data_IF_135187230983
#
_entry.id   IF_135187230983
#
_cell.length_a   1.000
_cell.length_b   1.000
_cell.length_c   1.000
_cell.angle_alpha   90.00
_cell.angle_beta   90.00
_cell.angle_gamma   90.00
#
_symmetry.space_group_name_H-M   'P 1'
#
loop_
_entity.id
_entity.type
_entity.pdbx_description
1 polymer ?
#
# COMPACT_ATOMS: atom_id res chain seq x y z
N UNK A 1 -20.24 -37.72 -46.67
CA UNK A 1 -19.96 -37.10 -47.88
C UNK A 1 -21.25 -37.27 -48.45
N UNK A 2 -21.95 -35.97 -48.81
CA UNK A 2 -22.31 -34.71 -49.53
C UNK A 2 -23.51 -33.57 -48.86
N UNK A 3 -23.04 -32.61 -48.57
CA UNK A 3 -23.94 -31.61 -48.67
C UNK A 3 -23.63 -30.95 -50.30
N UNK A 4 -24.69 -30.22 -51.18
CA UNK A 4 -24.77 -29.04 -50.62
C UNK A 4 -26.49 -28.39 -50.85
N UNK A 5 -26.10 -26.81 -50.27
CA UNK A 5 -26.60 -25.63 -50.37
C UNK A 5 -26.88 -25.34 -51.55
N UNK A 6 -28.42 -24.47 -51.57
CA UNK A 6 -28.77 -23.18 -52.01
C UNK A 6 -29.82 -21.98 -51.81
N UNK A 7 -29.75 -21.61 -50.83
CA UNK A 7 -30.15 -19.63 -50.56
C UNK A 7 -31.40 -19.16 -50.98
N UNK A 8 -31.66 -18.32 -50.20
CA UNK A 8 -31.57 -16.79 -50.22
C UNK A 8 -32.06 -16.15 -49.22
N UNK A 9 -31.36 -14.92 -48.60
CA UNK A 9 -30.79 -13.91 -48.66
C UNK A 9 -31.85 -12.87 -49.22
N UNK A 10 -31.93 -12.08 -47.64
CA UNK A 10 -32.43 -10.67 -47.74
C UNK A 10 -32.05 -10.15 -47.02
N UNK A 11 -31.40 -8.39 -47.58
CA UNK A 11 -30.53 -7.76 -46.12
C UNK A 11 -30.88 -7.02 -45.36
N UNK A 12 -30.05 -6.34 -44.37
CA UNK A 12 -29.60 -5.56 -43.30
C UNK A 12 -30.21 -4.12 -43.09
N UNK A 13 -29.80 -2.85 -42.81
CA UNK A 13 -29.44 -2.89 -41.28
C UNK A 13 -29.58 -2.17 -40.29
N UNK A 14 -28.89 -1.69 -38.85
CA UNK A 14 -28.26 -0.83 -38.03
C UNK A 14 -29.17 -0.98 -36.76
N UNK A 15 -28.55 -1.27 -35.75
CA UNK A 15 -27.87 -0.49 -34.69
C UNK A 15 -26.92 -1.54 -33.62
N UNK A 16 -25.51 -1.11 -33.44
CA UNK A 16 -24.93 -1.57 -32.57
C UNK A 16 -24.16 -0.26 -31.87
N UNK A 17 -24.27 0.26 -30.41
CA UNK A 17 -23.37 -0.89 -29.91
C UNK A 17 -23.80 -0.82 -28.54
N UNK A 18 -23.29 -1.57 -27.30
CA UNK A 18 -22.32 -1.60 -26.95
C UNK A 18 -21.73 -2.60 -26.00
N UNK A 19 -20.50 -3.28 -26.66
CA UNK A 19 -19.42 -3.30 -25.46
C UNK A 19 -19.80 -4.02 -24.09
N UNK A 20 -19.57 -5.26 -23.97
CA UNK A 20 -19.74 -6.21 -22.71
C UNK A 20 -18.49 -5.66 -21.85
N UNK A 21 -18.69 -5.04 -21.14
CA UNK A 21 -17.89 -4.77 -19.36
C UNK A 21 -17.56 -5.92 -18.91
N UNK A 22 -16.40 -7.20 -19.04
CA UNK A 22 -16.47 -7.94 -18.18
C UNK A 22 -15.86 -7.48 -16.85
N UNK A 23 -16.76 -7.25 -16.06
CA UNK A 23 -16.16 -6.76 -14.50
C UNK A 23 -14.98 -7.76 -14.07
N UNK A 24 -14.32 -6.98 -13.41
CA UNK A 24 -13.04 -7.86 -13.38
C UNK A 24 -13.76 -8.86 -11.71
N UNK A 25 -13.29 -9.78 -12.04
CA UNK A 25 -13.78 -11.07 -10.81
C UNK A 25 -13.43 -10.78 -9.72
N UNK A 26 -13.45 -10.23 -8.53
CA UNK A 26 -12.47 -10.30 -7.80
C UNK A 26 -12.92 -11.93 -6.83
N UNK A 27 -11.33 -11.99 -7.07
CA UNK A 27 -11.27 -13.81 -6.50
C UNK A 27 -11.30 -13.26 -5.16
N UNK A 28 -12.00 -14.25 -4.29
CA UNK A 28 -12.96 -13.88 -2.97
C UNK A 28 -11.39 -13.98 -1.98
N UNK A 29 -11.15 -13.20 -1.49
CA UNK A 29 -10.18 -13.69 -0.26
C UNK A 29 -10.55 -15.01 0.69
N UNK A 30 -9.59 -15.77 0.69
CA UNK A 30 -10.02 -17.26 1.13
C UNK A 30 -9.40 -17.27 3.19
N UNK A 31 -10.13 -16.96 4.05
CA UNK A 31 -10.07 -17.21 5.62
C UNK A 31 -9.90 -18.92 6.03
N UNK A 32 -8.54 -18.89 6.46
CA UNK A 32 -8.38 -20.46 7.13
C UNK A 32 -8.73 -20.47 8.48
N UNK A 33 -10.05 -20.41 9.11
CA UNK A 33 -10.14 -20.81 10.35
C UNK A 33 -9.07 -21.70 11.38
N UNK A 34 -8.45 -21.50 12.23
CA UNK A 34 -7.61 -22.66 12.84
C UNK A 34 -7.93 -22.24 14.93
N UNK A 35 -7.16 -23.33 15.44
CA UNK A 35 -7.46 -22.19 16.89
C UNK A 35 -6.79 -21.52 17.18
N UNK A 36 -6.12 -20.37 16.31
CA UNK A 36 -6.02 -19.45 16.60
C UNK A 36 -6.87 -18.38 15.71
N UNK A 37 -6.40 -16.50 16.10
CA UNK A 37 -7.39 -16.10 14.94
C UNK A 37 -7.56 -15.78 13.82
N UNK A 38 -7.51 -16.98 12.99
CA UNK A 38 -7.80 -17.57 11.68
C UNK A 38 -6.08 -16.77 10.80
N UNK A 39 -6.27 -17.32 9.95
CA UNK A 39 -5.51 -17.12 8.80
C UNK A 39 -5.63 -16.37 7.42
N UNK A 40 -5.39 -15.78 6.94
CA UNK A 40 -6.01 -14.75 5.55
C UNK A 40 -5.27 -14.80 4.67
N UNK A 41 -5.74 -15.70 3.53
CA UNK A 41 -4.93 -16.17 2.25
C UNK A 41 -4.76 -14.91 1.03
N UNK A 42 -4.12 -13.58 1.59
CA UNK A 42 -3.91 -12.36 0.64
C UNK A 42 -2.24 -12.28 0.27
N UNK A 43 -2.15 -11.05 -0.66
CA UNK A 43 -0.92 -10.90 -0.72
C UNK A 43 0.48 -11.87 -1.06
N UNK A 44 0.16 -12.70 -1.89
CA UNK A 44 1.07 -13.81 -2.02
C UNK A 44 0.43 -15.50 -1.22
N UNK A 45 0.28 -14.66 -0.02
CA UNK A 45 -0.05 -16.02 0.53
C UNK A 45 -0.79 -16.89 0.08
N UNK A 46 -0.63 -18.58 0.02
CA UNK A 46 -1.15 -19.25 -0.38
C UNK A 46 -1.90 -20.35 0.95
N UNK A 47 -2.90 -21.45 0.82
CA UNK A 47 -3.36 -22.60 2.26
C UNK A 47 -2.28 -23.43 1.78
N UNK A 48 -1.35 -24.25 2.68
CA UNK A 48 -1.07 -25.06 2.34
C UNK A 48 -1.03 -25.77 3.97
N UNK A 49 -1.07 -27.29 3.25
CA UNK A 49 -1.42 -28.26 4.53
C UNK A 49 0.08 -28.63 5.03
N UNK A 50 0.64 -28.78 6.21
CA UNK A 50 1.17 -29.87 6.53
C UNK A 50 1.35 -31.03 7.12
N UNK A 51 2.24 -32.01 6.74
CA UNK A 51 2.11 -33.57 7.41
C UNK A 51 1.71 -34.19 8.40
N UNK A 52 1.66 -33.37 9.63
CA UNK A 52 0.60 -33.72 10.46
C UNK A 52 -0.86 -33.25 10.52
N UNK A 53 -1.09 -32.73 9.44
CA UNK A 53 -3.11 -32.49 9.21
C UNK A 53 -3.15 -30.63 9.83
N UNK A 54 -2.38 -30.02 10.10
CA UNK A 54 -2.45 -28.20 10.19
C UNK A 54 -2.76 -27.42 8.77
N UNK A 55 -3.26 -26.48 8.79
CA UNK A 55 -3.11 -25.70 7.52
C UNK A 55 -1.84 -24.63 8.06
N UNK A 56 -1.37 -23.82 7.30
CA UNK A 56 -0.67 -22.76 7.39
C UNK A 56 -0.41 -21.98 6.36
N UNK A 57 -0.09 -20.83 6.50
CA UNK A 57 -0.05 -19.92 4.78
C UNK A 57 1.14 -19.84 4.52
N UNK A 58 1.49 -19.77 3.01
CA UNK A 58 2.47 -19.88 2.30
C UNK A 58 3.43 -19.02 1.33
N UNK A 59 3.47 -18.01 1.63
CA UNK A 59 4.32 -16.90 0.47
C UNK A 59 5.69 -17.54 -0.32
N UNK A 60 5.92 -17.06 -1.73
CA UNK A 60 6.66 -17.88 -2.91
C UNK A 60 7.58 -16.55 -3.06
N UNK A 61 9.01 -16.52 -3.36
CA UNK A 61 9.45 -15.41 -4.21
C UNK A 61 8.90 -15.34 -5.37
N UNK A 62 8.34 -14.09 -5.51
CA UNK A 62 7.69 -14.22 -7.14
C UNK A 62 8.37 -14.37 -8.45
N UNK A 63 8.22 -14.86 -9.10
CA UNK A 63 8.69 -14.84 -10.65
C UNK A 63 8.53 -13.60 -11.13
N UNK A 64 9.62 -12.82 -12.23
CA UNK A 64 9.19 -11.68 -12.44
C UNK A 64 8.11 -11.47 -13.65
N UNK A 65 6.87 -12.36 -14.01
CA UNK A 65 5.91 -12.50 -14.28
C UNK A 65 4.98 -12.16 -13.14
N UNK A 66 5.26 -12.85 -12.66
CA UNK A 66 3.94 -12.67 -11.14
C UNK A 66 4.35 -11.11 -10.61
N UNK A 67 5.46 -10.40 -10.18
CA UNK A 67 5.66 -9.24 -9.93
C UNK A 67 5.13 -8.21 -10.89
N UNK A 68 4.78 -8.19 -11.90
CA UNK A 68 4.15 -7.51 -13.37
C UNK A 68 3.19 -7.62 -12.68
N UNK A 69 2.58 -9.08 -12.04
CA UNK A 69 0.50 -9.36 -12.35
C UNK A 69 0.52 -8.54 -10.68
N UNK A 70 1.32 -8.66 -9.53
CA UNK A 70 1.46 -8.16 -8.12
C UNK A 70 1.56 -6.50 -8.32
N UNK A 71 2.24 -5.78 -9.55
CA UNK A 71 2.53 -4.42 -9.42
C UNK A 71 1.44 -3.58 -10.18
N UNK A 72 0.44 -4.82 -10.88
CA UNK A 72 -0.56 -4.04 -11.56
C UNK A 72 -1.97 -3.95 -10.76
N UNK A 73 -1.86 -5.43 -9.51
CA UNK A 73 -2.80 -5.25 -8.83
C UNK A 73 -2.97 -4.29 -7.38
N UNK A 74 -1.89 -3.89 -7.60
CA UNK A 74 -1.35 -2.23 -6.09
C UNK A 74 -2.21 -1.49 -6.64
N UNK A 75 -3.39 -0.89 -6.94
CA UNK A 75 -3.67 0.30 -7.00
C UNK A 75 -3.65 1.42 -5.84
N UNK A 76 -2.14 2.15 -6.04
CA UNK A 76 -1.78 3.28 -5.55
C UNK A 76 -0.89 2.71 -4.51
N UNK A 77 -0.57 1.70 -3.88
CA UNK A 77 0.37 1.68 -2.94
C UNK A 77 1.87 1.09 -3.65
N UNK A 78 2.95 2.16 -2.96
CA UNK A 78 4.38 1.94 -3.70
C UNK A 78 4.55 0.68 -3.72
N UNK A 79 5.48 0.18 -4.66
CA UNK A 79 6.02 -0.74 -4.93
C UNK A 79 6.69 -1.62 -3.27
N UNK A 80 6.95 -2.60 -2.70
CA UNK A 80 7.81 -2.95 -2.35
C UNK A 80 9.26 -2.88 -2.56
N UNK A 81 10.45 -2.55 -1.57
CA UNK A 81 11.36 -1.98 -1.81
C UNK A 81 12.00 -0.65 -2.88
N UNK A 82 10.76 -0.02 -2.92
CA UNK A 82 11.03 1.51 -3.55
C UNK A 82 12.35 2.21 -2.71
N UNK A 83 12.48 1.70 -1.28
CA UNK A 83 13.78 1.97 -0.60
C UNK A 83 14.71 0.95 -1.09
N UNK A 84 14.74 0.10 -1.71
CA UNK A 84 16.23 -0.11 -2.39
C UNK A 84 16.46 0.59 -3.79
N UNK A 85 17.53 0.13 -4.06
CA UNK A 85 18.39 0.60 -5.17
C UNK A 85 17.47 -0.39 -6.52
N UNK A 86 16.64 -0.81 -6.30
CA UNK A 86 16.46 -1.93 -7.45
C UNK A 86 15.00 -1.82 -7.66
N UNK A 87 14.44 -0.55 -7.80
CA UNK A 87 12.98 -0.28 -8.05
C UNK A 87 12.19 -0.80 -9.10
N UNK A 88 13.34 -1.36 -10.38
CA UNK A 88 12.91 -2.34 -11.55
C UNK A 88 13.17 -3.78 -11.23
N UNK A 89 12.27 -4.82 -11.53
CA UNK A 89 12.59 -5.90 -11.17
C UNK A 89 13.52 -6.56 -12.06
N UNK A 90 14.49 -6.93 -11.55
CA UNK A 90 15.71 -7.89 -12.50
C UNK A 90 15.13 -8.98 -13.06
N UNK A 91 15.58 -9.51 -13.70
CA UNK A 91 15.21 -11.06 -14.05
C UNK A 91 15.85 -11.87 -12.65
N UNK A 92 14.89 -12.44 -12.07
CA UNK A 92 15.16 -13.36 -10.59
C UNK A 92 15.65 -14.35 -10.72
N UNK A 93 17.63 -14.49 -11.20
CA UNK A 93 17.78 -15.68 -11.00
C UNK A 93 18.33 -16.06 -9.36
N UNK A 94 17.50 -16.85 -9.22
CA UNK A 94 17.99 -17.29 -7.61
C UNK A 94 19.02 -17.91 -7.47
N UNK A 95 19.69 -17.97 -6.36
CA UNK A 95 21.51 -18.87 -5.43
C UNK A 95 20.64 -19.90 -5.59
N UNK A 96 19.38 -20.73 -5.72
CA UNK A 96 18.69 -21.94 -5.96
C UNK A 96 17.56 -21.67 -6.55
N UNK A 97 17.39 -22.46 -7.86
CA UNK A 97 15.67 -22.86 -8.16
C UNK A 97 15.16 -23.50 -7.54
N UNK A 98 16.00 -24.55 -6.98
CA UNK A 98 15.21 -25.81 -6.27
C UNK A 98 14.88 -25.97 -4.96
N UNK A 99 15.93 -24.90 -4.06
CA UNK A 99 15.55 -25.12 -2.61
C UNK A 99 15.38 -23.58 -1.83
N UNK A 100 14.12 -23.08 -1.91
CA UNK A 100 14.24 -21.85 -1.27
C UNK A 100 14.48 -21.72 0.65
N UNK A 101 15.20 -20.67 0.89
CA UNK A 101 15.68 -20.74 1.77
C UNK A 101 13.85 -20.26 2.82
N UNK A 102 13.76 -21.36 3.85
CA UNK A 102 12.37 -21.12 4.64
C UNK A 102 12.64 -20.66 5.64
N UNK A 103 11.63 -19.33 5.90
CA UNK A 103 11.47 -18.71 7.29
C UNK A 103 10.08 -18.99 7.85
N UNK A 104 9.70 -18.98 9.21
CA UNK A 104 8.90 -19.71 9.97
C UNK A 104 8.59 -18.08 10.72
N UNK A 105 7.01 -17.83 10.49
CA UNK A 105 6.65 -16.79 11.32
C UNK A 105 5.17 -17.13 11.79
N UNK A 106 4.34 -16.72 12.84
CA UNK A 106 3.32 -17.04 13.35
C UNK A 106 2.22 -15.48 13.76
N UNK A 107 0.94 -15.53 13.40
CA UNK A 107 0.32 -14.13 13.95
C UNK A 107 0.18 -14.08 15.68
N UNK A 108 0.50 -15.10 16.80
CA UNK A 108 0.89 -14.91 17.72
C UNK A 108 -0.39 -15.87 18.88
N UNK A 109 -0.74 -15.08 20.01
CA UNK A 109 -1.37 -15.95 20.83
C UNK A 109 -2.85 -15.00 20.24
N UNK A 110 -4.40 -16.12 20.45
CA UNK A 110 -5.04 -15.62 20.21
C UNK A 110 -5.71 -14.47 20.93
N UNK A 111 -6.04 -12.94 20.23
CA UNK A 111 -6.65 -12.10 21.69
C UNK A 111 -5.73 -10.83 21.74
N UNK A 112 -4.37 -11.31 21.02
CA UNK A 112 -3.48 -9.96 21.31
C UNK A 112 -3.58 -8.71 19.69
N UNK A 113 -3.35 -7.92 19.91
CA UNK A 113 -3.55 -6.65 18.87
C UNK A 113 -3.57 -7.52 17.41
N UNK A 114 -1.92 -7.62 16.78
CA UNK A 114 -1.37 -8.40 16.14
C UNK A 114 -1.98 -9.58 15.12
N UNK A 115 -2.91 -10.35 16.17
CA UNK A 115 -3.31 -11.75 16.17
C UNK A 115 -5.06 -10.87 15.63
N UNK A 116 -5.50 -10.05 15.90
CA UNK A 116 -6.81 -9.45 15.49
C UNK A 116 -6.31 -8.92 13.93
N UNK A 117 -5.57 -8.72 13.67
CA UNK A 117 -5.35 -8.47 11.83
C UNK A 117 -4.41 -9.14 10.98
N UNK A 118 -5.34 -10.57 11.01
CA UNK A 118 -4.31 -11.42 9.81
C UNK A 118 -4.29 -10.95 8.71
N UNK A 119 -5.50 -10.62 8.25
CA UNK A 119 -4.79 -9.96 6.95
C UNK A 119 -4.04 -8.39 6.48
N UNK A 120 -3.85 -7.75 7.34
CA UNK A 120 -2.61 -6.84 7.74
C UNK A 120 -1.24 -7.41 7.79
N UNK A 121 -1.81 -8.59 8.53
CA UNK A 121 -0.17 -9.41 9.49
C UNK A 121 0.07 -10.20 7.97
N UNK A 122 -0.15 -10.62 6.67
CA UNK A 122 0.16 -10.68 5.44
C UNK A 122 0.55 -9.66 4.64
N UNK A 123 0.22 -8.59 4.67
CA UNK A 123 0.19 -7.62 3.78
C UNK A 123 1.42 -7.21 4.56
N UNK A 124 1.98 -6.83 5.50
CA UNK A 124 3.22 -6.03 6.19
C UNK A 124 4.15 -7.67 5.75
N UNK A 125 4.11 -8.77 6.42
CA UNK A 125 4.88 -9.65 5.53
C UNK A 125 5.75 -9.71 4.77
N UNK A 126 4.77 -9.95 3.86
CA UNK A 126 4.85 -10.52 2.24
C UNK A 126 5.30 -8.83 1.73
N UNK A 127 5.37 -7.81 1.67
CA UNK A 127 5.99 -6.39 1.56
C UNK A 127 7.48 -6.68 1.81
N UNK A 128 7.61 -7.28 3.14
CA UNK A 128 9.03 -6.97 3.61
C UNK A 128 9.87 -7.92 3.04
N UNK A 129 8.76 -9.57 2.79
CA UNK A 129 9.86 -10.54 1.57
C UNK A 129 10.07 -10.30 0.27
N UNK A 130 9.16 -10.00 0.14
CA UNK A 130 8.76 -9.00 -1.65
C UNK A 130 10.14 -7.98 -1.62
N UNK A 131 10.04 -7.08 -1.00
CA UNK A 131 11.40 -6.13 -1.15
C UNK A 131 12.74 -6.94 -0.59
N UNK A 132 12.58 -7.81 -0.01
CA UNK A 132 14.13 -8.58 0.64
C UNK A 132 14.61 -9.27 -0.65
N UNK A 133 13.52 -10.30 -1.47
CA UNK A 133 13.51 -10.51 -2.81
C UNK A 133 14.43 -9.94 -3.91
N UNK A 134 14.18 -8.54 -3.95
CA UNK A 134 15.22 -7.79 -4.36
C UNK A 134 16.64 -7.75 -4.31
N UNK A 135 17.16 -8.29 -3.20
CA UNK A 135 18.16 -8.12 -2.71
C UNK A 135 19.35 -9.61 -3.56
N UNK A 136 20.58 -9.09 -4.12
CA UNK A 136 21.20 -10.11 -4.00
C UNK A 136 21.86 -10.62 -2.50
N UNK A 137 22.59 -11.50 -2.92
CA UNK A 137 23.16 -12.11 -1.74
C UNK A 137 24.38 -11.57 -0.88
N UNK A 138 25.22 -11.25 -2.03
CA UNK A 138 25.86 -9.85 -1.57
C UNK A 138 25.52 -8.54 -1.01
N UNK A 139 24.38 -8.18 -1.19
CA UNK A 139 23.43 -6.90 -1.02
C UNK A 139 23.03 -7.16 0.72
N UNK A 140 22.27 -8.62 0.79
CA UNK A 140 22.09 -9.15 1.82
C UNK A 140 22.91 -9.08 3.03
N UNK A 141 24.00 -9.61 2.56
CA UNK A 141 25.15 -9.98 3.32
C UNK A 141 25.68 -8.79 3.79
N UNK A 142 26.02 -7.93 2.70
CA UNK A 142 26.35 -6.52 3.32
C UNK A 142 25.70 -5.84 4.19
N UNK A 143 24.35 -5.85 3.77
CA UNK A 143 23.04 -5.05 4.55
C UNK A 143 23.15 -5.84 6.38
N UNK A 144 23.49 -7.08 6.11
CA UNK A 144 23.66 -7.70 7.68
C UNK A 144 24.50 -7.40 8.17
N UNK A 145 26.18 -7.18 8.04
CA UNK A 145 26.90 -6.93 8.19
C UNK A 145 26.76 -5.03 8.90
N UNK A 146 26.47 -3.94 8.28
CA UNK A 146 26.01 -3.24 8.69
C UNK A 146 24.84 -2.71 9.42
N UNK A 147 23.94 -3.48 9.74
CA UNK A 147 22.95 -4.03 10.78
C UNK A 147 23.36 -4.16 12.23
N UNK A 148 24.98 -5.16 12.12
CA UNK A 148 25.47 -5.89 13.54
C UNK A 148 26.09 -4.60 13.81
N UNK A 149 26.67 -4.12 12.59
CA UNK A 149 27.88 -2.53 13.39
C UNK A 149 27.18 -1.14 13.52
N UNK A 150 26.33 -1.13 12.85
CA UNK A 150 26.00 0.36 13.65
C UNK A 150 24.31 0.68 13.97
N UNK A 151 23.28 -1.38 14.04
CA UNK A 151 22.93 -1.14 14.67
C UNK A 151 21.27 -0.43 13.74
N UNK A 152 19.97 0.04 14.26
CA UNK A 152 18.69 0.45 13.56
C UNK A 152 19.24 2.12 13.19
N UNK A 153 18.76 2.24 12.27
CA UNK A 153 18.63 3.74 12.12
C UNK A 153 17.87 4.54 13.07
N UNK A 154 18.44 5.88 13.00
CA UNK A 154 17.17 6.51 14.16
C UNK A 154 16.31 7.40 13.26
N UNK A 155 14.91 7.21 13.58
CA UNK A 155 13.62 7.82 12.55
C UNK A 155 14.31 9.25 12.23
N UNK A 156 14.04 9.64 10.87
CA UNK A 156 13.98 11.14 10.18
C UNK A 156 13.31 11.83 11.02
N UNK A 157 13.45 12.96 11.33
CA UNK A 157 12.86 14.16 12.23
C UNK A 157 11.50 14.41 11.02
N UNK A 158 11.78 14.23 9.37
CA UNK A 158 10.84 14.30 8.43
C UNK A 158 9.42 13.38 8.77
N UNK A 159 9.61 12.72 10.09
CA UNK A 159 8.61 11.14 9.48
C UNK A 159 7.57 11.93 10.48
N UNK A 160 8.01 12.43 11.35
CA UNK A 160 6.77 13.59 12.26
C UNK A 160 6.08 14.32 11.58
N UNK A 161 6.96 15.39 10.50
CA UNK A 161 5.99 16.12 9.74
C UNK A 161 4.80 15.40 8.61
N UNK A 162 5.26 14.05 8.12
CA UNK A 162 4.42 13.51 7.30
C UNK A 162 3.63 12.68 8.59
N UNK A 163 3.72 12.42 10.08
CA UNK A 163 2.60 12.19 10.78
C UNK A 163 1.43 13.33 10.86
N UNK A 164 1.97 14.59 11.13
CA UNK A 164 1.24 15.47 11.39
C UNK A 164 0.41 16.06 9.99
N UNK A 165 0.88 15.90 8.54
CA UNK A 165 0.20 15.90 7.47
C UNK A 165 -0.69 14.65 7.18
N UNK A 166 -0.86 13.45 7.88
CA UNK A 166 -1.25 12.71 7.87
C UNK A 166 -2.92 12.90 8.78
N UNK A 167 -2.05 13.35 9.70
CA UNK A 167 -3.11 13.85 11.06
C UNK A 167 -3.96 14.49 10.40
N UNK A 168 -4.08 15.58 9.59
CA UNK A 168 -4.68 16.73 9.08
C UNK A 168 -5.22 16.29 7.95
N UNK A 169 -4.73 15.26 7.10
CA UNK A 169 -5.90 14.90 6.40
C UNK A 169 -6.75 13.75 6.78
N UNK A 170 -6.55 13.58 8.00
CA UNK A 170 -8.14 12.31 8.40
C UNK A 170 -8.89 13.48 9.09
N UNK A 171 -8.55 14.36 9.93
CA UNK A 171 -9.19 15.34 10.47
C UNK A 171 -10.03 16.25 9.24
N UNK A 172 -9.65 16.87 8.22
CA UNK A 172 -10.48 17.05 6.91
C UNK A 172 -11.29 16.24 6.31
N UNK A 173 -10.97 14.93 6.62
CA UNK A 173 -12.10 13.76 5.71
C UNK A 173 -12.92 13.32 6.85
N UNK A 174 -12.36 13.71 7.94
CA UNK A 174 -14.03 13.48 9.10
C UNK A 174 -14.76 14.75 9.03
N UNK A 175 -14.30 15.62 9.18
CA UNK A 175 -15.16 16.96 9.10
C UNK A 175 -15.82 16.85 8.00
N UNK A 176 -15.43 16.98 6.82
CA UNK A 176 -15.65 17.18 5.43
C UNK A 176 -16.61 16.35 5.35
N UNK A 177 -16.62 14.99 4.99
CA UNK A 177 -17.21 13.63 4.45
C UNK A 177 -18.10 13.20 5.23
N UNK A 178 -17.85 12.94 6.81
CA UNK A 178 -18.29 12.21 7.75
C UNK A 178 -18.92 13.25 8.83
N UNK A 179 -18.85 14.57 8.90
CA UNK A 179 -19.87 15.72 9.40
C UNK A 179 -19.30 15.60 10.77
N UNK A 180 -18.48 15.00 11.53
CA UNK A 180 -17.69 15.01 12.68
C UNK A 180 -17.51 16.09 13.35
N UNK A 181 -17.67 16.57 14.62
CA UNK A 181 -17.31 17.53 15.58
C UNK A 181 -15.58 17.91 15.33
N UNK A 182 -14.89 19.45 14.90
CA UNK A 182 -13.52 19.40 14.68
C UNK A 182 -13.14 18.69 16.14
N UNK A 183 -13.55 18.86 17.25
CA UNK A 183 -12.29 18.22 18.38
C UNK A 183 -12.29 16.81 18.47
N UNK A 184 -13.60 16.26 18.31
CA UNK A 184 -13.76 14.60 18.20
C UNK A 184 -12.94 13.95 16.82
N UNK A 185 -13.06 14.71 15.81
CA UNK A 185 -11.82 14.37 14.73
C UNK A 185 -10.69 14.06 14.76
N UNK A 186 -10.12 15.57 15.26
CA UNK A 186 -8.93 15.62 16.18
C UNK A 186 -8.22 14.37 17.06
N UNK A 187 -9.19 14.04 18.09
CA UNK A 187 -9.02 13.16 18.94
C UNK A 187 -8.98 11.69 17.85
N UNK A 188 -9.88 11.73 17.26
CA UNK A 188 -9.43 9.90 16.26
C UNK A 188 -8.36 10.33 15.06
N UNK A 189 -8.04 11.44 14.36
CA UNK A 189 -6.76 11.26 13.88
C UNK A 189 -5.79 10.90 14.80
N UNK A 190 -5.75 11.43 15.82
CA UNK A 190 -4.04 11.07 16.46
C UNK A 190 -4.44 9.62 17.11
N UNK A 191 -5.54 9.25 17.51
CA UNK A 191 -5.42 7.65 17.72
C UNK A 191 -5.37 6.90 16.50
N UNK A 192 -5.39 7.35 15.43
CA UNK A 192 -5.57 6.65 13.88
C UNK A 192 -3.84 6.34 13.24
N UNK A 193 -3.40 7.66 13.50
CA UNK A 193 -2.08 8.00 13.28
C UNK A 193 -1.20 7.20 14.41
N UNK A 194 -1.97 7.21 15.70
CA UNK A 194 -0.49 6.45 16.75
C UNK A 194 -0.77 4.70 16.19
N UNK A 195 -1.70 4.49 15.32
CA UNK A 195 -2.16 3.09 15.40
C UNK A 195 -1.23 2.55 14.21
N UNK A 196 -0.42 3.34 13.91
CA UNK A 196 0.54 3.57 12.11
C UNK A 196 1.88 3.35 12.80
N UNK A 197 2.61 2.39 11.80
CA UNK A 197 4.04 2.36 12.26
C UNK A 197 4.61 3.05 10.08
N UNK A 198 5.44 3.35 9.94
CA UNK A 198 6.01 3.91 8.60
C UNK A 198 6.84 2.16 8.43
N UNK A 199 6.64 1.52 7.98
CA UNK A 199 7.31 0.34 7.02
C UNK A 199 8.61 0.50 6.89
N UNK A 200 9.51 -0.42 7.05
CA UNK A 200 10.73 -0.59 6.48
C UNK A 200 10.96 -1.94 6.40
N UNK A 201 10.80 -1.22 4.33
CA UNK A 201 10.59 -2.57 3.44
C UNK A 201 12.14 -2.78 2.42
N UNK A 202 12.70 -3.97 2.79
CA UNK A 202 12.38 -4.82 3.92
C UNK A 202 12.93 -4.26 5.07
N UNK A 203 12.47 -4.49 6.14
CA UNK A 203 12.90 -3.91 8.03
C UNK A 203 14.67 -4.20 7.96
N UNK A 204 14.55 -3.16 8.72
CA UNK A 204 16.48 -2.97 8.97
C UNK A 204 17.50 -4.06 9.20
N UNK A 205 16.96 -4.86 9.87
CA UNK A 205 17.10 -6.31 10.60
C UNK A 205 17.71 -6.96 9.33
N UNK A 206 16.93 -6.88 7.88
CA UNK A 206 16.99 -7.93 7.14
C UNK A 206 17.64 -7.08 6.14
N UNK A 207 17.90 -5.76 5.46
CA UNK A 207 18.85 -5.42 4.22
C UNK A 207 19.54 -4.78 5.08
N UNK A 208 19.74 -4.15 6.20
CA UNK A 208 20.56 -3.06 6.73
C UNK A 208 20.03 -2.21 7.03
N UNK A 209 20.67 -0.70 7.95
CA UNK A 209 20.59 0.64 8.46
C UNK A 209 20.30 1.74 7.20
N UNK A 210 18.79 1.96 7.10
CA UNK A 210 18.43 2.74 5.72
C UNK A 210 17.40 3.79 6.47
N UNK A 211 17.22 5.17 5.92
CA UNK A 211 16.23 6.12 5.92
C UNK A 211 15.11 5.91 5.62
N UNK A 212 13.94 5.68 5.52
CA UNK A 212 12.75 5.90 5.18
C UNK A 212 12.80 7.25 4.17
N UNK A 213 12.48 7.10 2.54
CA UNK A 213 12.20 8.24 2.15
C UNK A 213 11.13 8.63 2.17
N UNK A 214 11.39 10.05 2.35
CA UNK A 214 9.37 11.20 2.48
C UNK A 214 8.61 10.88 1.55
N UNK A 215 8.55 10.27 0.23
CA UNK A 215 7.86 10.16 -0.70
C UNK A 215 7.42 8.03 -1.17
N UNK A 216 7.67 7.77 0.12
CA UNK A 216 7.77 6.34 -0.66
C UNK A 216 7.53 5.24 1.24
N UNK A 217 6.93 6.51 1.93
CA UNK A 217 6.25 5.81 3.06
C UNK A 217 5.37 4.71 3.27
N UNK A 218 4.90 3.83 3.02
CA UNK A 218 4.06 2.75 3.64
C UNK A 218 3.62 2.67 5.04
N UNK A 219 2.58 3.34 5.20
CA UNK A 219 1.83 2.82 6.06
C UNK A 219 1.10 1.78 6.38
N UNK A 220 1.77 0.99 7.77
CA UNK A 220 0.47 -0.50 8.04
C UNK A 220 0.47 -0.22 9.96
N UNK A 221 -0.44 -1.23 10.47
CA UNK A 221 -0.56 -1.16 11.88
C UNK A 221 0.72 -1.48 12.68
N UNK A 222 0.65 -0.69 13.73
CA UNK A 222 2.17 -0.59 14.62
C UNK A 222 2.23 -1.87 15.26
N UNK A 223 1.47 -2.65 15.75
CA UNK A 223 1.01 -4.15 16.80
C UNK A 223 1.19 -4.85 15.63
N UNK A 224 1.15 -5.47 14.58
CA UNK A 224 1.67 -6.02 13.51
C UNK A 224 3.32 -6.08 13.31
N UNK A 225 3.37 -4.72 12.75
CA UNK A 225 4.99 -4.59 12.44
C UNK A 225 5.67 -4.74 13.85
N UNK A 226 5.09 -4.61 14.75
CA UNK A 226 6.23 -5.19 16.24
C UNK A 226 6.28 -6.69 16.35
N UNK A 227 4.68 -6.96 16.09
CA UNK A 227 5.11 -8.96 15.77
C UNK A 227 5.91 -9.55 15.14
N UNK A 228 6.10 -8.93 14.11
CA UNK A 228 7.05 -9.38 12.81
C UNK A 228 8.36 -8.85 13.16
N UNK A 229 8.67 -7.72 13.83
CA UNK A 229 10.01 -7.22 14.20
C UNK A 229 10.53 -7.98 15.37
N UNK A 230 9.62 -8.55 16.07
CA UNK A 230 10.01 -9.29 17.05
C UNK A 230 10.77 -10.79 16.87
N UNK A 231 10.32 -11.38 15.68
CA UNK A 231 10.30 -12.62 14.92
C UNK A 231 11.51 -12.74 14.57
N UNK A 232 11.67 -11.78 13.74
CA UNK A 232 12.81 -11.76 12.40
C UNK A 232 14.28 -12.49 13.26
N UNK A 233 14.31 -12.52 14.56
CA UNK A 233 15.24 -13.22 15.04
C UNK A 233 15.68 -14.59 14.98
N UNK A 234 14.52 -15.08 14.60
CA UNK A 234 14.66 -16.70 14.77
C UNK A 234 14.44 -17.37 12.85
N UNK A 235 14.41 -16.28 11.89
CA UNK A 235 14.46 -16.36 10.54
C UNK A 235 16.11 -16.25 10.06
N UNK A 236 16.56 -15.28 10.80
CA UNK A 236 17.60 -14.52 10.12
C UNK A 236 18.87 -15.88 10.11
N UNK A 237 19.00 -16.23 11.26
CA UNK A 237 20.51 -17.22 11.39
C UNK A 237 20.27 -18.17 9.81
N UNK A 238 19.14 -19.02 9.75
CA UNK A 238 18.99 -19.68 8.41
C UNK A 238 19.35 -18.82 7.18
N UNK A 239 18.72 -17.44 7.10
CA UNK A 239 18.97 -16.51 5.95
C UNK A 239 20.38 -16.32 5.81
N UNK A 240 20.98 -15.97 6.85
CA UNK A 240 22.79 -15.84 7.15
C UNK A 240 23.41 -17.00 6.62
N UNK A 241 22.64 -17.64 7.45
CA UNK A 241 23.65 -19.55 6.93
C UNK A 241 23.53 -19.72 5.26
N UNK A 242 22.59 -19.92 4.50
CA UNK A 242 22.11 -19.92 3.42
C UNK A 242 22.79 -19.19 2.19
N UNK A 243 22.65 -17.58 2.78
CA UNK A 243 23.18 -16.84 2.27
C UNK A 243 25.00 -16.56 2.29
N UNK A 244 25.78 -17.26 3.25
CA UNK A 244 26.98 -17.36 3.13
C UNK A 244 27.34 -18.39 1.85
N UNK A 245 26.79 -19.56 2.44
CA UNK A 245 26.78 -20.55 1.57
C UNK A 245 26.69 -20.36 0.30
N UNK A 246 25.90 -19.81 -0.31
CA UNK A 246 25.61 -19.02 -1.63
C UNK A 246 26.47 -18.56 -1.99
N UNK A 247 27.60 -17.75 -1.62
CA UNK A 247 28.15 -16.51 -1.56
C UNK A 247 30.07 -17.35 -1.64
N UNK A 248 29.69 -18.31 -0.80
CA UNK A 248 30.72 -18.97 -0.91
C UNK A 248 30.84 -20.27 -2.35
N UNK A 249 29.96 -20.53 -2.61
CA UNK A 249 29.43 -21.16 -3.83
C UNK A 249 29.57 -20.38 -5.41
N UNK A 250 29.81 -19.14 -4.97
CA UNK A 250 30.06 -18.36 -6.36
C UNK A 250 29.06 -17.60 -6.97
N UNK A 251 27.94 -17.97 -5.97
CA UNK A 251 26.75 -17.29 -6.42
C UNK A 251 25.89 -15.88 -5.61
N UNK A 252 27.09 -15.22 -5.25
CA UNK A 252 26.58 -13.78 -4.77
C UNK A 252 25.99 -12.44 -5.38
N UNK A 253 26.16 -13.00 -6.45
CA UNK A 253 25.37 -11.85 -7.66
C UNK A 253 23.92 -12.22 -7.86
N UNK A 254 23.15 -13.40 -7.07
CA UNK A 254 22.28 -14.22 -7.39
C UNK A 254 21.19 -13.49 -6.49
N UNK A 255 20.23 -13.60 -6.55
CA UNK A 255 18.89 -12.91 -5.29
C UNK A 255 18.57 -14.20 -4.97
N UNK A 256 18.67 -13.83 -3.48
CA UNK A 256 17.62 -14.54 -2.59
C UNK A 256 16.69 -15.18 -2.73
N UNK A 257 16.55 -16.29 -2.96
CA UNK A 257 14.88 -17.37 -3.10
C UNK A 257 14.28 -17.53 -1.63
N UNK A 258 13.31 -17.08 -1.53
CA UNK A 258 13.00 -17.23 0.19
C UNK A 258 11.60 -17.94 -0.09
N UNK A 259 11.29 -18.50 1.54
CA UNK A 259 9.59 -19.55 1.21
C UNK A 259 9.72 -18.89 2.90
N UNK A 260 8.23 -17.99 2.93
CA UNK A 260 7.59 -17.58 4.74
C UNK A 260 6.99 -18.50 4.58
N UNK A 261 6.36 -19.24 5.54
CA UNK A 261 5.66 -19.52 6.15
C UNK A 261 4.92 -19.14 7.63
N UNK A 262 3.99 -18.90 7.05
CA UNK A 262 2.80 -18.08 8.46
C UNK A 262 1.81 -19.21 8.80
N UNK A 263 1.63 -19.26 10.31
CA UNK A 263 1.46 -20.23 11.00
C UNK A 263 0.13 -19.33 12.19
N UNK A 264 -0.33 -19.78 12.15
CA UNK A 264 -2.16 -18.95 13.32
C UNK A 264 -1.33 -18.99 14.55
N UNK A 265 -0.20 -19.98 14.76
CA UNK A 265 -0.10 -20.17 16.56
C UNK A 265 2.00 -20.21 16.93
N UNK A 266 2.19 -20.15 17.56
CA UNK A 266 4.08 -19.95 18.36
C UNK A 266 4.23 -21.61 18.52
N UNK A 267 2.98 -22.47 18.65
CA UNK A 267 3.94 -23.75 19.23
C UNK A 267 4.11 -24.66 17.70
N UNK A 268 2.91 -24.91 16.62
CA UNK A 268 2.94 -24.96 15.27
C UNK A 268 4.39 -24.16 14.38
N UNK A 269 4.77 -22.90 14.55
CA UNK A 269 6.01 -22.57 14.31
C UNK A 269 6.88 -22.98 14.89
N UNK A 270 6.87 -23.24 15.95
CA UNK A 270 8.12 -23.85 16.57
C UNK A 270 8.30 -25.17 15.98
N UNK A 271 7.71 -26.40 15.66
CA UNK A 271 7.74 -27.52 15.64
C UNK A 271 8.04 -27.63 14.49
N UNK A 272 7.84 -26.91 13.15
CA UNK A 272 8.00 -26.23 11.30
C UNK A 272 9.79 -26.21 11.47
N UNK A 273 9.74 -25.01 12.61
CA UNK A 273 11.68 -24.43 12.82
C UNK A 273 12.33 -25.89 13.41
N UNK A 274 11.87 -26.59 13.92
CA UNK A 274 12.75 -27.87 14.34
C UNK A 274 12.74 -28.79 13.62
N UNK A 275 11.82 -28.96 12.32
CA UNK A 275 11.47 -29.93 11.40
C UNK A 275 10.65 -31.01 12.11
N UNK A 276 9.88 -30.83 13.14
CA UNK A 276 8.76 -31.89 14.03
C UNK A 276 7.66 -32.11 13.23
N UNK A 277 7.57 -30.72 11.87
CA UNK A 277 6.38 -30.66 11.12
C UNK A 277 6.67 -30.50 9.72
N UNK A 278 6.39 -30.66 8.78
CA UNK A 278 6.70 -30.26 7.71
C UNK A 278 5.64 -30.04 6.74
N UNK A 279 6.11 -28.80 5.96
CA UNK A 279 4.85 -27.95 4.87
C UNK A 279 4.99 -28.96 3.60
N UNK A 280 3.69 -29.44 3.22
CA UNK A 280 3.64 -30.76 2.47
C UNK A 280 4.06 -29.69 1.20
N UNK A 281 4.94 -29.59 0.14
CA UNK A 281 5.15 -28.47 -0.77
C UNK A 281 5.38 -29.65 -1.80
N UNK A 282 4.36 -28.84 -3.41
CA UNK A 282 4.66 -29.28 -4.37
C UNK A 282 5.17 -28.70 -4.92
N UNK A 283 5.90 -28.47 -5.88
CA UNK A 283 6.09 -27.44 -6.71
C UNK A 283 5.70 -27.62 -8.23
N UNK A 284 4.89 -28.50 -8.40
CA UNK A 284 4.19 -28.53 -9.95
C UNK A 284 3.19 -28.13 -8.86
N UNK A 285 1.80 -28.10 -8.14
CA UNK A 285 0.98 -27.35 -7.81
C UNK A 285 1.25 -26.10 -7.78
N UNK A 286 2.29 -25.61 -7.38
CA UNK A 286 2.78 -24.14 -6.96
C UNK A 286 2.94 -23.39 -8.01
N UNK A 287 3.47 -23.98 -9.33
CA UNK A 287 2.97 -23.35 -10.37
C UNK A 287 1.77 -23.12 -10.85
N UNK A 288 0.97 -23.62 -10.35
CA UNK A 288 -0.42 -23.76 -11.21
C UNK A 288 -1.40 -22.94 -10.31
N UNK A 289 -1.08 -22.79 -8.69
CA UNK A 289 -1.45 -22.00 -8.00
C UNK A 289 -1.54 -20.01 -8.45
N UNK A 290 -0.15 -20.04 -9.28
CA UNK A 290 0.53 -19.02 -9.54
C UNK A 290 -0.56 -17.72 -10.43
N UNK A 291 -1.57 -18.57 -10.30
CA UNK A 291 -2.93 -16.88 -11.47
C UNK A 291 -3.16 -16.16 -10.58
N UNK A 292 -3.34 -15.90 -9.53
CA UNK A 292 -4.18 -15.02 -8.24
C UNK A 292 -3.33 -14.60 -7.12
N UNK A 293 -2.75 -13.06 -7.26
CA UNK A 293 -2.35 -12.24 -6.29
C UNK A 293 -3.65 -11.97 -5.87
N UNK A 294 -4.09 -12.31 -4.69
CA UNK A 294 -5.18 -11.40 -3.75
C UNK A 294 -4.75 -10.80 -2.82
N UNK A 295 -4.93 -8.95 -3.57
CA UNK A 295 -4.19 -8.48 -2.22
C UNK A 295 -5.48 -8.26 -0.98
N UNK A 296 -5.05 -7.91 0.23
CA UNK A 296 -5.81 -8.00 0.81
C UNK A 296 -7.37 -6.25 0.76
N UNK A 297 -8.32 -7.23 0.86
CA UNK A 297 -9.62 -6.18 0.38
C UNK A 297 -9.30 -4.83 1.33
N UNK A 298 -9.40 -3.69 0.88
CA UNK A 298 -9.77 -2.36 1.87
C UNK A 298 -10.99 -2.86 2.83
N UNK A 299 -12.01 -3.55 2.11
CA UNK A 299 -13.14 -3.57 2.92
C UNK A 299 -13.29 -4.47 3.95
N UNK A 300 -12.41 -5.41 3.51
CA UNK A 300 -11.89 -6.66 4.68
C UNK A 300 -11.13 -6.15 5.52
N UNK A 301 -10.24 -5.18 5.32
CA UNK A 301 -9.43 -4.50 6.58
C UNK A 301 -9.88 -3.21 7.24
N UNK A 302 -10.66 -2.37 6.98
CA UNK A 302 -11.91 -2.11 7.00
C UNK A 302 -12.94 -2.43 8.36
N UNK A 303 -13.25 -3.94 7.64
CA UNK A 303 -14.13 -4.62 8.50
C UNK A 303 -13.08 -5.75 9.90
N UNK A 304 -11.92 -5.86 9.67
CA UNK A 304 -11.16 -6.01 11.12
C UNK A 304 -10.95 -4.79 11.92
N UNK A 305 -11.01 -3.62 11.26
CA UNK A 305 -11.31 -2.13 12.48
C UNK A 305 -12.87 -2.14 12.94
N UNK A 306 -13.41 -2.20 12.14
CA UNK A 306 -15.13 -2.38 12.60
C UNK A 306 -14.94 -3.96 13.61
N UNK A 307 -15.05 -4.22 13.72
CA UNK A 307 -14.67 -5.56 14.55
C UNK A 307 -14.16 -5.66 15.64
N UNK A 308 -13.04 -4.59 15.84
CA UNK A 308 -12.60 -4.37 16.38
C UNK A 308 -12.75 -3.52 18.07
N UNK A 309 -13.46 -2.37 16.94
CA UNK A 309 -13.68 -0.69 17.60
C UNK A 309 -15.69 -0.93 16.67
N UNK A 310 -16.35 -1.82 17.41
CA UNK A 310 -17.75 -1.74 17.11
C UNK A 310 -18.83 0.14 17.20
N UNK A 311 -17.73 0.37 18.04
CA UNK A 311 -18.20 2.11 18.48
C UNK A 311 -17.67 2.82 17.74
N UNK A 312 -16.38 2.82 16.76
CA UNK A 312 -16.32 3.43 15.67
C UNK A 312 -17.52 3.50 14.29
N UNK A 313 -17.55 2.51 14.11
CA UNK A 313 -18.38 1.99 13.18
C UNK A 313 -20.49 2.22 13.84
N UNK A 314 -20.70 3.25 14.57
CA UNK A 314 -21.81 4.12 14.41
C UNK A 314 -21.42 5.14 13.19
N UNK A 315 -22.66 4.59 12.79
CA UNK A 315 -23.37 5.82 11.55
C UNK A 315 -23.27 7.54 12.10
N UNK A 316 -22.82 8.41 11.29
CA UNK A 316 -22.99 9.81 12.10
C UNK A 316 -24.10 9.92 12.66
N UNK A 317 -24.48 10.11 13.63
CA UNK A 317 -25.75 10.35 14.71
C UNK A 317 -26.78 10.76 13.57
N UNK A 318 -28.14 9.85 13.49
CA UNK A 318 -28.66 10.14 12.48
C UNK A 318 -29.98 11.62 13.46
N UNK A 319 -30.05 12.32 13.05
CA UNK A 319 -31.06 13.49 13.43
C UNK A 319 -31.80 12.92 14.07
N UNK A 320 -31.67 12.83 15.33
CA UNK A 320 -32.88 12.27 16.29
C UNK A 320 -33.77 13.74 16.94
N UNK A 321 -34.59 13.66 16.55
CA UNK A 321 -35.46 15.46 16.51
C UNK A 321 -35.10 16.54 15.52
N UNK A 322 -36.44 16.03 14.71
CA UNK A 322 -36.29 17.10 13.95
C UNK A 322 -36.48 18.71 14.75
N UNK A 323 -35.26 19.39 14.63
CA UNK A 323 -35.55 20.66 15.58
C UNK A 323 -37.07 21.72 14.66
N UNK A 324 -37.25 22.10 16.24
CA UNK A 324 -38.58 23.10 15.62
C UNK A 324 -37.72 24.12 15.45
N UNK A 325 -37.84 24.53 14.42
CA UNK A 325 -37.81 25.93 13.77
C UNK A 325 -37.48 27.06 14.93
N UNK A 326 -36.56 27.77 15.28
CA UNK A 326 -36.73 28.83 15.88
C UNK A 326 -36.77 29.87 14.40
N UNK A 327 -37.80 30.82 14.62
CA UNK A 327 -38.07 31.92 13.76
C UNK A 327 -36.94 33.03 13.03
N UNK A 328 -36.17 32.83 12.69
CA UNK A 328 -34.95 33.19 12.23
C UNK A 328 -34.89 34.41 10.68
N UNK A 329 -36.38 35.04 10.55
CA UNK A 329 -36.43 35.85 9.55
C UNK A 329 -35.90 37.04 9.75
N UNK A 330 -35.78 37.54 11.17
CA UNK A 330 -35.06 38.63 11.05
C UNK A 330 -33.52 38.56 10.86
N UNK A 331 -33.03 38.02 11.14
CA UNK A 331 -31.30 37.29 11.21
C UNK A 331 -31.03 37.32 10.05
N UNK A 332 -31.63 36.88 8.99
CA UNK A 332 -31.22 36.78 7.54
C UNK A 332 -31.58 38.17 6.88
N UNK A 333 -32.65 38.55 7.22
CA UNK A 333 -32.62 40.20 6.59
C UNK A 333 -31.52 41.38 6.99
N UNK A 334 -30.98 40.85 8.16
CA UNK A 334 -30.02 42.14 8.74
C UNK A 334 -28.67 41.30 7.96
N UNK A 335 -28.31 39.92 8.04
CA UNK A 335 -27.10 39.74 7.18
C UNK A 335 -27.24 40.28 5.95
N UNK A 336 -27.96 39.99 5.42
CA UNK A 336 -28.82 40.44 3.69
C UNK A 336 -28.20 42.16 3.49
N UNK A 337 -28.79 42.99 4.60
CA UNK A 337 -28.84 44.31 4.40
C UNK A 337 -27.06 44.48 4.61
N UNK A 338 -26.17 44.24 5.71
CA UNK A 338 -24.94 43.96 5.94
C UNK A 338 -24.22 43.79 4.32
N UNK A 339 -24.55 42.19 3.78
CA UNK A 339 -23.81 42.34 2.66
C UNK A 339 -24.15 43.37 1.27
N UNK A 340 -25.31 43.65 1.54
CA UNK A 340 -25.39 44.75 -0.02
C UNK A 340 -25.03 45.80 0.41
N UNK A 341 -24.71 46.23 1.80
CA UNK A 341 -24.01 47.58 2.05
C UNK A 341 -22.59 47.35 1.55
N UNK A 342 -21.82 46.14 1.66
CA UNK A 342 -20.85 45.72 1.52
C UNK A 342 -20.26 45.90 0.23
N UNK A 343 -20.93 45.38 -0.52
CA UNK A 343 -20.60 45.70 -2.09
C UNK A 343 -21.89 46.68 -2.68
N UNK A 344 -21.42 47.60 -3.16
CA UNK A 344 -22.35 48.57 -4.66
C UNK A 344 -21.53 47.70 -5.78
N UNK A 345 -22.68 47.35 -6.54
CA UNK A 345 -22.42 46.98 -8.06
C UNK A 345 -21.66 48.16 -8.57
N UNK A 346 -20.24 47.59 -9.22
CA UNK A 346 -19.79 48.83 -10.55
C UNK A 346 -21.17 48.61 -11.62
N UNK A 347 -21.36 49.90 -11.99
CA UNK A 347 -22.03 50.06 -13.17
C UNK A 347 -21.96 49.17 -14.60
N UNK A 348 -22.71 48.92 -14.94
CA UNK A 348 -22.75 48.19 -16.71
C UNK A 348 -22.29 49.06 -17.24
N UNK A 349 -21.97 48.88 -18.71
CA UNK A 349 -21.35 49.59 -19.87
C UNK A 349 -22.44 50.02 -20.74
N UNK A 350 -22.62 51.49 -21.10
CA UNK A 350 -23.41 51.94 -22.07
C UNK A 350 -23.04 52.21 -23.68
N UNK A 351 -23.69 51.60 -24.63
CA UNK A 351 -22.97 51.76 -26.07
C UNK A 351 -24.12 52.12 -26.86
N UNK A 352 -24.31 52.96 -28.10
CA UNK A 352 -23.62 54.09 -28.46
C UNK A 352 -23.67 55.17 -28.80
N UNK A 353 -23.02 56.26 -28.96
CA UNK A 353 -23.64 57.07 -30.30
C UNK A 353 -22.81 58.06 -30.50
N UNK A 354 -22.11 58.23 -31.68
CA UNK A 354 -21.14 58.92 -33.05
C UNK A 354 -21.09 60.32 -32.06
N UNK A 355 -19.74 60.77 -32.47
CA UNK A 355 -19.43 62.36 -33.56
C UNK A 355 -17.86 62.28 -33.19
N UNK A 356 -16.94 62.56 -34.17
CA UNK A 356 -16.02 63.77 -35.02
C UNK A 356 -14.54 64.30 -33.75
N UNK A 357 -13.23 64.06 -33.63
CA UNK A 357 -12.92 64.38 -34.44
C UNK A 357 -11.24 64.55 -34.54
N UNK A 358 -10.20 64.15 -35.61
CA UNK A 358 -9.06 64.37 -35.80
C UNK A 358 -8.13 64.57 -34.77
N UNK A 359 -6.59 63.68 -34.78
CA UNK A 359 -5.78 64.02 -35.65
C UNK A 359 -4.53 63.63 -35.19
N UNK A 360 -4.03 62.54 -36.18
CA UNK A 360 -2.25 62.26 -36.44
C UNK A 360 -1.35 62.18 -35.26
N UNK A 361 -0.09 61.36 -34.85
CA UNK A 361 0.64 60.95 -36.30
C UNK A 361 1.74 59.53 -35.08
N UNK A 362 2.31 58.49 -35.93
CA UNK A 362 3.14 58.16 -35.56
C UNK A 362 4.36 58.88 -36.06
N UNK A 363 5.97 58.70 -35.93
CA UNK A 363 6.13 57.14 -36.15
C UNK A 363 7.54 56.67 -35.08
N UNK A 364 8.08 55.73 -35.14
CA UNK A 364 9.06 54.64 -34.88
C UNK A 364 10.48 55.22 -34.87
N UNK A 365 11.93 54.82 -33.64
CA UNK A 365 12.57 54.11 -34.31
C UNK A 365 13.62 53.69 -33.54
N UNK A 366 14.23 52.30 -32.96
CA UNK A 366 15.64 51.83 -33.37
C UNK A 366 16.35 52.60 -32.14
N UNK A 367 17.59 52.12 -31.71
CA UNK A 367 18.50 51.38 -31.98
C UNK A 367 19.09 50.61 -30.26
N UNK A 368 20.33 49.78 -30.89
CA UNK A 368 20.88 48.90 -29.46
C UNK A 368 21.88 49.26 -29.87
N UNK A 369 23.31 49.09 -28.14
CA UNK A 369 23.81 48.52 -27.91
C UNK A 369 24.66 48.22 -27.16
N UNK A 370 25.03 47.45 -26.90
CA UNK A 370 26.77 46.74 -25.55
C UNK A 370 26.48 46.81 -24.11
N UNK A 371 26.21 45.27 -23.60
CA UNK A 371 27.62 44.78 -23.41
C UNK A 371 28.77 45.97 -21.85
N UNK A 372 29.43 44.39 -21.42
CA UNK A 372 28.82 43.94 -19.84
C UNK A 372 30.02 44.52 -18.65
N UNK A 373 29.95 43.68 -17.61
CA UNK A 373 30.95 43.74 -16.42
C UNK A 373 31.28 42.61 -15.41
N UNK A 374 31.73 42.23 -15.29
CA UNK A 374 32.54 40.55 -14.11
C UNK A 374 32.41 41.31 -13.10
N UNK A 375 32.17 40.70 -11.84
CA UNK A 375 33.20 39.91 -10.42
C UNK A 375 31.60 39.34 -9.79
N UNK A 376 31.65 38.04 -9.26
CA UNK A 376 32.98 37.27 -8.72
C UNK A 376 33.57 37.51 -7.64
N UNK A 377 33.53 36.46 -6.45
CA UNK A 377 33.97 36.73 -4.87
C UNK A 377 32.88 36.75 -3.95
N UNK A 378 32.34 35.53 -2.97
CA UNK A 378 32.90 34.40 -2.80
C UNK A 378 31.97 33.89 -1.94
#
# INVERSE_FOLDING_TARGET
MTDPHTQEQTQNPQQEPVRAAAAPKTTATSVIHGTGPGLVATDGFHPTPTDDGHQVLVWFTPTPQERQLIAAARHGEPLPGAQTNHTTPPPVLPHDETEPVQVVYHTGRSGTEASQHPAEFARQLSRQYEALSYLTVDEYLKGRNLYNTQKRAPTPPSLELQREDLEKKIVNRLVDDYRFDPDKAEKKAVEAVQALAALHEPDQSLQGTHQLAAGEIVWGNSSVNSSIGGQHKAGLARLDEKARDAQVAGKGHRYLNVRVVLCDNSRLASRIRRGKTNVVFDPEEHKKQVSHYTRADRDALAEEIRNKYPHLSHDPPQPTTAPTQPDNTGRISQVKNILAAAFPEPATPTKPHTTLTRSHSQPTRNRARNHPQNQIER
#
